data_IF_478730660677
#
_entry.id   IF_478730660677
#
_cell.length_a   1.000
_cell.length_b   1.000
_cell.length_c   1.000
_cell.angle_alpha   90.00
_cell.angle_beta   90.00
_cell.angle_gamma   90.00
#
_symmetry.space_group_name_H-M   'P 1'
#
loop_
_entity.id
_entity.type
_entity.pdbx_description
1 polymer ?
#
# COMPACT_ATOMS: atom_id res chain seq x y z
N UNK A 1 -0.17 11.39 3.77
CA UNK A 1 -1.10 12.15 2.67
C UNK A 1 -0.91 12.34 1.92
N UNK A 2 0.20 12.91 0.95
CA UNK A 2 0.54 13.19 -0.63
C UNK A 2 0.65 12.04 -1.05
N UNK A 3 1.32 10.85 -0.59
CA UNK A 3 0.94 9.12 -1.57
C UNK A 3 -0.30 8.48 -1.44
N UNK A 4 -1.00 9.12 -0.34
CA UNK A 4 -2.94 8.63 -0.23
C UNK A 4 -3.32 9.21 -1.63
N UNK A 5 -2.90 10.70 -1.72
CA UNK A 5 -4.12 11.38 -3.02
C UNK A 5 -3.22 10.47 -4.12
N UNK A 6 -2.10 10.60 -4.35
CA UNK A 6 -1.53 10.00 -5.51
C UNK A 6 -1.76 8.18 -5.94
N UNK A 7 -2.60 7.60 -5.08
CA UNK A 7 -2.90 6.08 -5.01
C UNK A 7 -4.47 6.77 -5.27
N UNK A 8 -4.82 7.41 -6.08
CA UNK A 8 -5.98 7.75 -5.59
C UNK A 8 -7.30 7.68 -4.39
N UNK A 9 -6.44 7.67 -3.51
CA UNK A 9 -7.49 7.70 -2.39
C UNK A 9 -7.86 8.44 -1.88
N UNK A 10 -9.39 8.07 -1.65
CA UNK A 10 -10.17 9.16 -1.00
C UNK A 10 -9.67 9.98 0.21
N UNK A 11 -9.32 11.35 0.49
CA UNK A 11 -8.95 12.08 1.29
C UNK A 11 -10.01 12.76 1.87
N UNK A 12 -10.78 13.12 2.82
CA UNK A 12 -11.92 13.94 3.11
C UNK A 12 -10.65 15.62 2.98
N UNK A 13 -11.59 16.13 2.25
CA UNK A 13 -11.35 17.80 2.14
C UNK A 13 -10.61 18.64 3.53
N UNK A 14 -11.25 17.84 4.59
CA UNK A 14 -11.12 18.69 6.15
C UNK A 14 -10.21 18.63 6.52
N UNK A 15 -9.77 17.44 5.83
CA UNK A 15 -8.50 16.74 6.64
C UNK A 15 -6.97 17.20 5.83
N UNK A 16 -6.98 18.20 5.12
CA UNK A 16 -5.69 18.42 4.56
C UNK A 16 -5.77 19.95 4.84
N UNK A 17 -4.47 20.30 6.05
CA UNK A 17 -3.76 21.80 5.75
C UNK A 17 -3.74 22.27 4.58
N UNK A 18 -3.65 23.41 4.44
CA UNK A 18 -3.46 24.62 3.55
C UNK A 18 -2.72 24.62 2.14
N UNK A 19 -2.81 23.34 1.79
CA UNK A 19 -2.13 22.73 0.35
C UNK A 19 -2.64 23.41 -0.47
N UNK A 20 -1.68 24.31 -1.59
CA UNK A 20 -1.95 24.89 -2.89
C UNK A 20 -3.16 24.40 -3.63
N UNK A 21 -4.10 24.88 -4.23
CA UNK A 21 -4.79 24.93 -4.68
C UNK A 21 -4.33 24.45 -6.06
N UNK A 22 -2.96 24.96 -7.19
CA UNK A 22 -2.23 24.19 -8.08
C UNK A 22 -1.38 23.51 -7.67
N UNK A 23 -2.24 22.45 -6.38
CA UNK A 23 -1.49 20.61 -6.21
C UNK A 23 -2.42 19.82 -6.05
N UNK A 24 -3.76 20.73 -5.25
CA UNK A 24 -4.97 19.46 -4.99
C UNK A 24 -6.02 20.42 -5.24
N UNK A 25 -7.01 19.88 -5.90
CA UNK A 25 -8.67 19.78 -6.53
C UNK A 25 -9.70 19.21 -5.53
N UNK A 26 -10.58 19.64 -4.87
CA UNK A 26 -11.81 18.91 -4.20
C UNK A 26 -12.61 18.38 -5.73
N UNK A 27 -13.01 17.24 -5.54
CA UNK A 27 -14.17 16.90 -6.43
C UNK A 27 -15.03 15.91 -5.24
N UNK A 28 -16.37 16.08 -5.66
CA UNK A 28 -17.44 15.06 -4.60
C UNK A 28 -17.20 15.10 -3.35
N UNK A 29 -16.32 16.20 -2.44
CA UNK A 29 -15.47 16.00 -0.80
C UNK A 29 -14.40 15.21 -1.23
N UNK A 30 -14.14 14.71 -1.94
CA UNK A 30 -12.87 14.11 -1.73
C UNK A 30 -11.33 15.26 -2.54
N UNK A 31 -10.34 14.73 -2.36
CA UNK A 31 -9.82 15.58 -2.78
C UNK A 31 -8.47 14.62 -3.23
N UNK A 32 -7.93 15.31 -4.69
CA UNK A 32 -7.09 14.61 -5.65
C UNK A 32 -5.80 15.71 -6.19
N UNK A 33 -4.82 15.11 -6.41
CA UNK A 33 -3.78 15.62 -7.09
C UNK A 33 -3.96 16.46 -8.60
N UNK A 34 -4.16 17.67 -8.27
CA UNK A 34 -4.27 18.09 -9.91
C UNK A 34 -2.79 17.66 -11.18
N UNK A 35 -2.71 17.84 -12.04
CA UNK A 35 -1.81 17.90 -12.83
C UNK A 35 -0.46 18.31 -11.96
N UNK A 36 -0.31 19.33 -11.88
CA UNK A 36 0.73 19.91 -11.16
C UNK A 36 1.39 19.30 -10.46
N UNK A 37 0.32 18.95 -8.85
CA UNK A 37 0.56 17.60 -8.22
C UNK A 37 0.95 16.73 -8.19
N UNK A 38 0.98 16.10 -9.74
CA UNK A 38 1.23 14.74 -9.84
C UNK A 38 2.39 14.64 -10.41
N UNK A 39 2.94 16.25 -11.07
CA UNK A 39 4.59 16.27 -11.42
C UNK A 39 5.24 16.49 -10.22
N UNK A 40 4.96 17.47 -9.19
CA UNK A 40 5.82 17.44 -8.20
C UNK A 40 5.78 16.11 -7.17
N UNK A 41 4.78 15.13 -7.19
CA UNK A 41 4.49 14.12 -6.56
C UNK A 41 5.61 13.13 -7.09
N UNK A 42 5.62 13.10 -8.79
CA UNK A 42 6.69 12.32 -9.28
C UNK A 42 7.88 12.56 -9.17
N UNK A 43 8.41 14.21 -8.65
CA UNK A 43 9.65 14.53 -8.43
C UNK A 43 9.56 13.82 -7.10
N UNK A 44 9.39 14.02 -6.29
CA UNK A 44 9.64 13.48 -4.87
C UNK A 44 9.12 12.36 -4.15
N UNK A 45 8.10 11.84 -4.69
CA UNK A 45 7.87 10.28 -3.91
C UNK A 45 9.18 8.95 -4.23
N UNK A 46 10.01 9.46 -5.57
CA UNK A 46 11.07 8.26 -4.90
C UNK A 46 11.84 8.65 -3.66
N UNK A 47 12.54 9.72 -3.45
CA UNK A 47 13.14 10.25 -1.88
C UNK A 47 12.33 9.50 -0.46
N UNK A 48 11.16 9.97 -0.87
CA UNK A 48 10.00 9.99 0.27
C UNK A 48 9.84 8.74 0.75
N UNK A 49 9.45 8.21 -0.34
CA UNK A 49 8.44 6.56 0.01
C UNK A 49 9.96 5.21 -0.52
N UNK A 50 11.20 5.68 -0.57
CA UNK A 50 12.51 4.92 -0.10
C UNK A 50 13.07 4.48 1.01
N UNK A 51 12.53 5.90 1.79
CA UNK A 51 13.55 5.77 3.13
C UNK A 51 12.54 4.93 4.39
N UNK A 52 11.99 5.02 5.32
CA UNK A 52 11.39 4.70 6.61
C UNK A 52 10.25 3.78 6.08
N UNK A 53 9.45 2.79 6.71
CA UNK A 53 8.14 2.30 6.29
C UNK A 53 7.04 3.09 6.84
N UNK A 54 6.50 3.68 5.81
CA UNK A 54 5.08 4.31 6.52
C UNK A 54 4.67 3.35 7.68
N UNK A 55 3.82 4.43 8.94
CA UNK A 55 2.46 3.74 9.28
C UNK A 55 1.10 4.29 8.52
N UNK A 56 0.50 2.73 8.04
CA UNK A 56 -0.59 2.92 7.20
C UNK A 56 -1.60 2.16 8.29
N UNK A 57 -3.09 3.15 8.00
CA UNK A 57 -3.91 2.81 8.61
C UNK A 57 -4.64 1.17 8.26
N UNK A 58 -5.35 -0.18 9.10
CA UNK A 58 -5.52 -1.16 8.66
C UNK A 58 -4.25 -2.43 8.58
N UNK A 59 -2.92 -2.11 8.20
CA UNK A 59 -2.43 -2.66 7.93
C UNK A 59 -1.24 -2.95 9.15
N UNK A 60 -0.67 -4.07 9.86
CA UNK A 60 0.08 -4.47 10.79
C UNK A 60 0.78 -4.76 10.26
N UNK A 61 2.44 -4.29 10.58
CA UNK A 61 3.71 -4.84 10.26
C UNK A 61 4.25 -5.65 11.41
N UNK A 62 4.33 -7.27 11.37
CA UNK A 62 5.56 -8.29 11.50
C UNK A 62 6.90 -7.75 11.84
N UNK A 63 7.82 -8.40 12.92
CA UNK A 63 9.10 -8.22 13.02
C UNK A 63 10.13 -8.64 11.72
N UNK A 64 9.22 -10.06 11.13
CA UNK A 64 9.75 -10.39 10.32
C UNK A 64 9.62 -9.27 9.05
N UNK A 65 8.38 -8.95 8.32
CA UNK A 65 8.12 -8.18 7.31
C UNK A 65 9.34 -6.73 7.33
N UNK A 66 9.02 -5.85 8.78
CA UNK A 66 9.89 -5.08 8.53
C UNK A 66 11.81 -5.24 8.79
N UNK A 67 12.30 -6.32 9.23
CA UNK A 67 13.50 -7.34 8.56
C UNK A 67 13.88 -7.06 6.62
N UNK A 68 12.61 -7.70 6.69
CA UNK A 68 12.63 -7.93 5.12
C UNK A 68 12.60 -6.20 4.23
N UNK A 69 11.82 -5.41 4.99
CA UNK A 69 12.07 -4.29 4.58
C UNK A 69 13.57 -3.54 4.42
N UNK A 70 13.76 -3.66 5.55
CA UNK A 70 15.39 -3.24 6.50
C UNK A 70 16.21 -4.11 4.98
N UNK A 71 16.17 -4.62 4.75
CA UNK A 71 16.99 -6.16 3.87
C UNK A 71 17.03 -5.85 2.64
N UNK A 72 15.99 -5.14 2.07
CA UNK A 72 15.74 -4.60 0.73
C UNK A 72 16.73 -3.01 0.23
N UNK A 73 17.51 -3.51 -0.48
CA UNK A 73 18.61 -2.50 -0.73
C UNK A 73 17.87 -1.35 -2.10
N UNK A 74 17.23 -2.17 -2.76
CA UNK A 74 16.84 -1.40 -4.19
C UNK A 74 15.63 -0.66 -3.15
N UNK A 75 16.29 0.65 -3.93
CA UNK A 75 15.06 1.59 -3.35
C UNK A 75 13.66 2.21 -4.25
N UNK A 76 13.91 1.53 -5.79
CA UNK A 76 12.76 0.99 -6.70
C UNK A 76 11.98 -0.02 -5.89
N UNK A 77 12.20 -0.96 -5.43
CA UNK A 77 11.41 -2.14 -4.89
C UNK A 77 10.27 -1.14 -3.71
N UNK A 78 11.68 -0.35 -2.83
CA UNK A 78 10.73 0.02 -2.03
C UNK A 78 9.68 1.29 -1.77
N UNK A 79 10.17 2.02 -3.08
CA UNK A 79 8.86 2.78 -3.45
C UNK A 79 7.96 2.11 -3.90
N UNK A 80 7.77 1.05 -4.91
CA UNK A 80 6.46 0.05 -5.38
C UNK A 80 5.96 -0.88 -4.04
N UNK A 81 6.59 -0.88 -3.44
CA UNK A 81 5.95 -1.78 -1.90
C UNK A 81 5.14 -0.79 -1.39
N UNK A 82 5.84 0.76 -0.96
CA UNK A 82 5.06 1.76 -0.50
C UNK A 82 3.74 1.98 -0.88
N UNK A 83 4.13 2.15 -2.10
CA UNK A 83 3.32 2.43 -3.51
C UNK A 83 1.65 1.69 -3.64
N UNK A 84 2.16 0.25 -3.57
CA UNK A 84 0.72 -0.73 -3.07
C UNK A 84 0.17 -1.01 -1.96
N UNK A 85 1.02 -0.53 -0.90
CA UNK A 85 0.42 -0.86 0.74
C UNK A 85 -0.30 0.27 0.87
N UNK A 86 0.24 1.65 0.57
CA UNK A 86 -0.79 2.99 0.31
C UNK A 86 -2.38 2.54 -0.04
N UNK A 87 -2.05 1.86 -1.27
CA UNK A 87 -3.15 1.38 -2.25
C UNK A 87 -4.14 0.74 -1.54
N UNK A 88 -3.35 -0.71 -0.84
CA UNK A 88 -4.34 -1.48 -0.20
C UNK A 88 -4.80 -1.19 1.43
N UNK A 89 -3.98 -0.43 2.19
CA UNK A 89 -4.77 0.48 3.16
C UNK A 89 -5.78 1.38 2.95
N UNK A 90 -5.61 2.06 1.81
CA UNK A 90 -6.75 2.58 1.42
C UNK A 90 -8.10 1.92 0.79
N UNK A 91 -7.94 1.03 -0.05
CA UNK A 91 -8.99 0.00 -0.30
C UNK A 91 -9.89 -0.14 1.36
N UNK A 92 -8.76 -0.71 2.04
CA UNK A 92 -9.31 -1.46 3.28
C UNK A 92 -9.97 -0.21 4.26
N UNK A 93 -9.52 0.68 4.22
CA UNK A 93 -10.39 2.11 4.60
C UNK A 93 -11.59 2.42 4.23
N UNK A 94 -11.65 2.25 3.14
CA UNK A 94 -12.93 2.73 2.29
C UNK A 94 -14.29 1.52 2.72
N UNK A 95 -13.94 0.21 2.83
CA UNK A 95 -14.32 -1.10 2.94
C UNK A 95 -14.37 -1.49 4.50
N UNK A 96 -14.23 -0.54 5.49
CA UNK A 96 -14.16 -1.19 6.50
C UNK A 96 -13.22 -1.96 7.42
N UNK A 97 -12.38 -2.40 6.38
CA UNK A 97 -11.76 -3.23 6.75
C UNK A 97 -11.42 -4.65 5.71
N UNK A 98 -12.67 -4.80 5.63
CA UNK A 98 -13.12 -5.72 4.53
C UNK A 98 -12.25 -6.22 3.03
N UNK A 99 -11.49 -7.28 3.14
CA UNK A 99 -10.44 -7.74 1.92
C UNK A 99 -11.55 -8.29 0.93
N UNK A 100 -12.41 -8.49 0.48
CA UNK A 100 -12.98 -8.69 -0.52
C UNK A 100 -12.81 -7.58 -1.42
N UNK A 101 -12.49 -6.30 -1.24
CA UNK A 101 -12.98 -5.29 -2.19
C UNK A 101 -11.08 -5.65 -3.38
N UNK A 102 -9.80 -5.83 -2.58
CA UNK A 102 -9.05 -6.65 -2.77
C UNK A 102 -8.59 -7.46 -3.92
N UNK A 103 -9.45 -8.58 -3.75
CA UNK A 103 -9.71 -9.58 -4.90
C UNK A 103 -10.31 -8.56 -6.17
N UNK A 104 -11.05 -7.56 -6.04
CA UNK A 104 -11.64 -7.22 -6.86
C UNK A 104 -11.14 -5.85 -7.83
N UNK A 105 -9.59 -5.53 -7.01
CA UNK A 105 -9.10 -4.94 -7.53
C UNK A 105 -8.01 -5.55 -8.67
N UNK A 106 -8.27 -5.40 -9.87
CA UNK A 106 -7.38 -6.18 -10.82
C UNK A 106 -5.74 -5.72 -10.33
N UNK A 107 -5.04 -4.50 -9.82
CA UNK A 107 -4.08 -3.54 -9.67
C UNK A 107 -3.37 -4.71 -8.36
N UNK A 108 -3.78 -5.20 -7.41
CA UNK A 108 -3.35 -5.70 -5.62
C UNK A 108 -3.35 -6.93 -6.25
N UNK A 109 -3.88 -7.94 -7.01
CA UNK A 109 -3.92 -9.51 -7.10
C UNK A 109 -3.79 -10.62 -5.76
N UNK A 110 -4.72 -9.74 -5.25
CA UNK A 110 -5.32 -10.31 -3.65
C UNK A 110 -5.81 -12.21 -4.04
N UNK A 111 -4.80 -12.73 -2.88
CA UNK A 111 -4.97 -14.14 -3.14
C UNK A 111 -5.38 -15.16 -1.89
N UNK A 112 -5.46 -16.02 -1.77
CA UNK A 112 -5.31 -17.06 -0.63
C UNK A 112 -4.61 -17.96 -1.19
N UNK A 113 -3.82 -18.65 -0.34
CA UNK A 113 -2.50 -19.75 -0.49
C UNK A 113 -3.67 -20.96 -0.63
N UNK A 114 -3.18 -21.71 -1.28
CA UNK A 114 -4.32 -22.95 -1.55
C UNK A 114 -3.67 -24.52 -0.68
N UNK A 115 -2.79 -24.40 -0.30
CA UNK A 115 -1.72 -25.24 0.35
C UNK A 115 -2.41 -25.68 2.00
N UNK A 116 -3.71 -25.93 2.04
CA UNK A 116 -4.14 -25.99 4.00
C UNK A 116 -3.40 -25.12 5.09
N UNK A 117 -2.56 -23.93 4.24
CA UNK A 117 -2.41 -22.64 4.84
C UNK A 117 -3.25 -21.67 5.47
N UNK A 118 -4.33 -22.27 6.69
CA UNK A 118 -5.79 -21.58 7.04
C UNK A 118 -5.04 -20.22 7.44
N UNK A 119 -5.90 -18.89 6.94
CA UNK A 119 -6.05 -17.37 6.84
C UNK A 119 -4.74 -16.83 6.22
N UNK A 120 -3.89 -17.76 5.60
CA UNK A 120 -2.73 -16.75 4.74
C UNK A 120 -3.46 -17.08 3.42
N UNK A 121 -3.15 -14.80 3.30
CA UNK A 121 -3.24 -14.68 1.84
C UNK A 121 -1.95 -13.91 2.00
N UNK A 122 -2.45 -13.90 0.22
CA UNK A 122 -0.52 -12.79 -0.53
C UNK A 122 -1.24 -11.80 -1.44
N UNK A 123 -0.62 -10.63 -2.06
CA UNK A 123 -0.52 -9.65 -2.73
C UNK A 123 0.10 -9.58 -3.57
N UNK A 124 0.62 -8.71 -4.45
CA UNK A 124 1.35 -8.71 -5.67
C UNK A 124 1.75 -7.27 -5.38
N UNK A 125 3.04 -7.01 -5.36
CA UNK A 125 3.70 -5.94 -5.81
C UNK A 125 4.46 -5.66 -6.99
N UNK A 126 4.83 -6.33 -7.31
CA UNK A 126 5.72 -6.16 -8.77
C UNK A 126 5.36 -7.91 -9.13
N UNK A 127 5.84 -8.10 -10.71
CA UNK A 127 5.62 -9.53 -11.59
C UNK A 127 6.48 -9.96 -10.65
N UNK A 128 7.43 -9.90 -9.72
CA UNK A 128 8.41 -10.47 -8.98
C UNK A 128 8.29 -10.79 -7.86
N UNK A 129 7.34 -9.94 -7.16
CA UNK A 129 7.65 -9.31 -5.64
C UNK A 129 6.24 -9.53 -5.00
N UNK A 130 6.09 -10.42 -3.89
CA UNK A 130 4.85 -10.57 -3.47
C UNK A 130 5.01 -10.07 -1.29
N UNK A 131 3.69 -10.00 -0.66
CA UNK A 131 3.58 -9.67 0.20
C UNK A 131 2.97 -11.26 0.75
N UNK A 132 3.08 -11.13 1.51
CA UNK A 132 2.32 -12.50 2.35
C UNK A 132 1.62 -11.87 4.08
N UNK A 133 0.31 -11.96 4.04
CA UNK A 133 -0.47 -11.39 5.27
C UNK A 133 -1.25 -12.04 5.73
N UNK A 134 -1.66 -12.15 7.01
CA UNK A 134 -2.74 -12.57 7.75
C UNK A 134 -3.88 -11.84 7.55
N UNK A 135 -5.14 -12.18 7.41
CA UNK A 135 -6.46 -11.65 7.59
C UNK A 135 -6.97 -11.66 9.11
N UNK A 136 -7.17 -10.33 9.22
CA UNK A 136 -7.69 -9.93 10.86
C UNK A 136 -9.15 -9.19 10.67
N UNK A 137 -9.54 -9.13 11.34
CA UNK A 137 -10.81 -8.61 11.86
C UNK A 137 -11.38 -6.67 11.42
N UNK A 138 -9.73 -5.86 11.12
CA UNK A 138 -10.11 -4.98 10.96
C UNK A 138 -8.76 -4.21 9.92
N UNK A 139 -8.72 -5.38 9.35
CA UNK A 139 -7.33 -5.39 7.99
C UNK A 139 -7.01 -6.54 7.79
N UNK A 140 -5.35 -5.91 7.99
CA UNK A 140 -3.92 -7.23 7.15
C UNK A 140 -3.01 -6.87 8.30
N UNK A 141 -2.36 -8.16 8.72
CA UNK A 141 -1.19 -7.72 9.29
C UNK A 141 -0.02 -8.84 7.94
N UNK A 142 1.09 -8.08 7.74
CA UNK A 142 1.95 -8.61 6.98
C UNK A 142 2.72 -9.59 7.31
N UNK A 143 3.45 -9.89 7.37
CA UNK A 143 4.67 -11.28 7.54
C UNK A 143 5.43 -11.21 6.76
N UNK A 144 5.51 -11.31 5.33
CA UNK A 144 6.64 -11.40 4.50
C UNK A 144 7.03 -10.99 3.27
N UNK A 145 8.02 -10.16 2.82
CA UNK A 145 7.96 -9.11 1.43
C UNK A 145 9.46 -9.63 0.77
N UNK A 146 9.28 -9.97 -0.10
CA UNK A 146 10.04 -10.43 -1.44
C UNK A 146 9.94 -11.10 -2.68
N UNK A 147 10.80 -11.56 -3.09
CA UNK A 147 10.73 -12.14 -4.08
C UNK A 147 9.71 -13.63 -4.24
N UNK A 148 9.18 -14.13 -5.03
CA UNK A 148 7.87 -14.61 -5.04
C UNK A 148 8.37 -16.23 -4.48
N UNK A 149 9.34 -17.08 -4.62
CA UNK A 149 9.60 -17.99 -4.11
C UNK A 149 10.00 -17.79 -3.13
N UNK A 150 10.56 -17.22 -2.25
CA UNK A 150 10.83 -16.45 -1.07
C UNK A 150 10.14 -16.66 -0.28
N UNK A 151 8.81 -15.47 -0.75
CA UNK A 151 7.43 -15.07 0.42
C UNK A 151 6.81 -16.84 0.43
N UNK A 152 6.40 -17.07 -0.80
CA UNK A 152 5.55 -18.84 -0.81
C UNK A 152 6.32 -19.59 0.07
N UNK A 153 7.67 -19.81 0.16
CA UNK A 153 8.41 -20.93 0.63
C UNK A 153 8.22 -20.37 2.36
N UNK A 154 8.15 -18.92 3.06
CA UNK A 154 8.19 -18.62 4.02
C UNK A 154 6.89 -17.89 4.02
N UNK A 155 5.66 -18.10 3.90
CA UNK A 155 4.33 -17.00 3.94
C UNK A 155 4.31 -16.55 5.06
#
# INVERSE_FOLDING_TARGET
MMARLAANAPISAQVLPDLPETLVTQLDGEALLTTWGKLIWNQVKGDLLSGDLLPLPRLTYLDSFRRDYQNCRNPRERVKLQETLVKVSSLLEKNQGNTACLREDGGVLYERYQDNRQNLDHFRVTQAVRVSCLVELRGLTLRHFGEHDYVNDNP
#
